data_IF_495592851070
#
_entry.id   IF_495592851070
#
_cell.length_a   1.000
_cell.length_b   1.000
_cell.length_c   1.000
_cell.angle_alpha   90.00
_cell.angle_beta   90.00
_cell.angle_gamma   90.00
#
_symmetry.space_group_name_H-M   'P 1'
#
loop_
_entity.id
_entity.type
_entity.pdbx_description
1 polymer ?
#
# COMPACT_ATOMS: atom_id res chain seq x y z
N UNK A 1 6.99 -9.57 -35.02
CA UNK A 1 7.37 -8.83 -34.03
C UNK A 1 6.07 -7.74 -33.90
N UNK A 2 6.00 -8.02 -32.33
CA UNK A 2 4.93 -7.36 -31.44
C UNK A 2 5.15 -5.81 -31.61
N UNK A 3 3.46 -5.32 -31.87
CA UNK A 3 3.86 -3.65 -31.56
C UNK A 3 4.13 -3.67 -29.98
N UNK A 4 5.32 -2.56 -29.83
CA UNK A 4 5.92 -2.40 -28.77
C UNK A 4 4.66 -1.75 -27.84
N UNK A 5 3.57 -1.16 -28.42
CA UNK A 5 2.69 -0.26 -27.58
C UNK A 5 1.57 -1.35 -27.09
N UNK A 6 1.55 -2.40 -27.92
CA UNK A 6 0.64 -3.22 -27.42
C UNK A 6 1.04 -4.27 -26.22
N UNK A 7 1.89 -4.52 -26.13
CA UNK A 7 3.25 -5.32 -25.30
C UNK A 7 3.26 -4.36 -23.67
N UNK A 8 3.15 -3.18 -23.70
CA UNK A 8 2.97 -2.73 -22.95
C UNK A 8 1.91 -2.13 -22.45
N UNK A 9 1.15 -1.89 -22.77
CA UNK A 9 -0.77 -2.21 -22.98
C UNK A 9 -0.78 -3.55 -21.85
N UNK A 10 -0.35 -4.67 -22.80
CA UNK A 10 -0.91 -5.85 -21.95
C UNK A 10 0.02 -5.41 -20.18
N UNK A 11 0.98 -5.23 -20.12
CA UNK A 11 2.14 -5.33 -19.38
C UNK A 11 1.26 -4.63 -17.89
N UNK A 12 0.56 -3.14 -18.56
CA UNK A 12 0.54 -2.34 -17.77
C UNK A 12 -1.48 -3.01 -17.15
N UNK A 13 -1.99 -3.55 -18.20
CA UNK A 13 -2.91 -4.30 -17.39
C UNK A 13 -2.96 -5.79 -16.58
N UNK A 14 -1.62 -6.08 -16.61
CA UNK A 14 -1.69 -7.32 -15.81
C UNK A 14 -1.03 -5.90 -14.13
N UNK A 15 -0.42 -5.48 -14.32
CA UNK A 15 0.08 -4.43 -13.22
C UNK A 15 -1.12 -3.89 -12.31
N UNK A 16 -2.15 -3.38 -13.02
CA UNK A 16 -2.90 -2.77 -12.45
C UNK A 16 -3.97 -4.22 -11.92
N UNK A 17 -4.07 -4.92 -12.55
CA UNK A 17 -4.71 -6.16 -11.90
C UNK A 17 -3.97 -6.65 -10.61
N UNK A 18 -2.48 -6.75 -10.34
CA UNK A 18 -1.82 -7.11 -9.25
C UNK A 18 -1.97 -5.98 -8.30
N UNK A 19 -1.62 -4.90 -8.28
CA UNK A 19 -1.86 -3.65 -7.79
C UNK A 19 -3.18 -3.50 -6.87
N UNK A 20 -3.63 -3.90 -8.01
CA UNK A 20 -5.90 -4.08 -7.22
C UNK A 20 -5.85 -4.52 -5.86
N UNK A 21 -4.92 -6.03 -5.94
CA UNK A 21 -4.93 -6.67 -4.79
C UNK A 21 -4.29 -6.38 -3.71
N UNK A 22 -3.79 -4.89 -3.65
CA UNK A 22 -3.53 -4.67 -2.68
C UNK A 22 -4.37 -3.95 -1.20
N UNK A 23 -5.88 -3.72 -2.49
CA UNK A 23 -7.02 -3.27 -1.17
C UNK A 23 -7.41 -4.68 -0.42
N UNK A 24 -6.86 -6.08 -0.19
CA UNK A 24 -7.09 -7.18 0.09
C UNK A 24 -6.33 -6.88 1.36
N UNK A 25 -4.96 -6.59 0.95
CA UNK A 25 -3.89 -6.58 1.98
C UNK A 25 -4.11 -5.11 2.72
N UNK A 26 -4.31 -4.27 2.47
CA UNK A 26 -5.19 -2.89 3.26
C UNK A 26 -6.47 -3.33 3.98
N UNK A 27 -7.67 -4.07 3.51
CA UNK A 27 -8.39 -4.45 4.47
C UNK A 27 -7.91 -5.04 5.74
N UNK A 28 -7.54 -5.78 5.54
CA UNK A 28 -6.94 -6.82 6.76
C UNK A 28 -6.15 -5.78 7.44
N UNK A 29 -5.02 -5.02 7.46
CA UNK A 29 -4.22 -4.34 8.09
C UNK A 29 -5.00 -3.29 8.62
N UNK A 30 -6.06 -2.23 7.86
CA UNK A 30 -7.12 -1.51 8.42
C UNK A 30 -7.83 -1.75 10.06
N UNK A 31 -8.14 -3.35 9.51
CA UNK A 31 -8.93 -4.16 10.79
C UNK A 31 -8.63 -4.43 12.22
N UNK A 32 -6.71 -4.53 11.75
CA UNK A 32 -5.78 -5.21 12.73
C UNK A 32 -5.67 -3.60 13.37
N UNK A 33 -5.58 -2.43 12.68
CA UNK A 33 -5.09 -1.31 13.07
C UNK A 33 -6.20 -0.60 14.24
N UNK A 34 -7.83 -0.88 13.78
CA UNK A 34 -8.88 -0.46 13.88
C UNK A 34 -9.44 -1.27 15.95
N UNK A 35 -8.59 -2.68 15.69
CA UNK A 35 -8.57 -3.47 16.68
C UNK A 35 -7.51 -2.85 17.99
N UNK A 36 -6.74 -2.90 17.16
CA UNK A 36 -5.48 -1.95 18.48
C UNK A 36 -5.82 -0.85 18.69
N UNK A 37 -6.50 0.24 18.06
CA UNK A 37 -7.18 1.30 18.48
C UNK A 37 -7.80 1.26 19.75
N UNK A 38 -8.79 0.30 19.08
CA UNK A 38 -10.07 -0.35 20.33
C UNK A 38 -9.07 -0.65 21.53
N UNK A 39 -8.16 -1.92 21.54
CA UNK A 39 -7.47 -2.66 22.45
C UNK A 39 -6.37 -1.35 23.94
N UNK A 40 -6.30 0.15 23.19
CA UNK A 40 -5.72 0.85 23.84
C UNK A 40 -6.11 1.55 24.91
N UNK A 41 -7.34 1.78 25.28
CA UNK A 41 -8.40 1.81 26.99
C UNK A 41 -8.27 0.91 27.53
N UNK A 42 -8.69 -0.74 26.83
CA UNK A 42 -9.06 -1.62 27.61
C UNK A 42 -7.66 -2.01 28.30
N UNK A 43 -6.52 -1.60 27.45
CA UNK A 43 -5.21 -2.36 28.02
C UNK A 43 -4.46 -1.67 29.50
N UNK A 44 -5.18 -0.24 29.12
CA UNK A 44 -4.34 0.98 30.03
C UNK A 44 -5.52 0.83 31.60
N UNK A 45 -6.58 0.12 31.73
CA UNK A 45 -7.23 0.14 32.39
C UNK A 45 -7.53 -1.23 33.33
N UNK A 46 -7.37 -1.88 32.43
CA UNK A 46 -7.51 -3.74 32.96
C UNK A 46 -6.03 -4.12 33.65
N UNK A 47 -5.21 -3.62 33.26
CA UNK A 47 -3.37 -4.41 33.23
C UNK A 47 -2.73 -3.75 34.12
N UNK A 48 -2.22 -4.44 35.32
CA UNK A 48 -1.32 -3.34 36.20
C UNK A 48 -0.15 -3.27 35.89
N UNK A 49 0.38 -3.83 34.61
CA UNK A 49 1.26 -3.29 34.01
C UNK A 49 1.43 -2.99 32.25
N UNK A 50 0.70 -1.82 32.03
CA UNK A 50 0.33 -1.89 30.69
C UNK A 50 1.10 -1.04 29.68
N UNK A 51 2.26 -0.66 30.35
CA UNK A 51 3.02 -0.14 29.30
C UNK A 51 3.84 -0.99 28.02
N UNK A 52 4.10 -2.00 28.05
CA UNK A 52 4.83 -2.95 27.36
C UNK A 52 4.22 -3.35 26.45
N UNK A 53 2.90 -3.68 26.46
CA UNK A 53 1.39 -3.71 25.95
C UNK A 53 1.09 -2.77 25.12
N UNK A 54 0.83 -1.30 25.84
CA UNK A 54 0.28 -0.22 25.54
C UNK A 54 1.15 0.32 24.11
N UNK A 55 2.60 0.05 24.63
CA UNK A 55 3.62 0.73 23.59
C UNK A 55 3.67 -0.53 22.41
N UNK A 56 3.64 -1.70 22.28
CA UNK A 56 3.05 -2.95 21.33
C UNK A 56 2.24 -2.11 20.19
N UNK A 57 0.69 -2.37 21.36
CA UNK A 57 -0.33 -1.50 20.49
C UNK A 57 -0.69 -0.64 19.74
N UNK A 58 -0.13 0.52 19.97
CA UNK A 58 0.70 2.26 19.83
C UNK A 58 1.54 1.94 18.46
N UNK A 59 2.69 1.08 18.52
CA UNK A 59 2.98 0.75 17.22
C UNK A 59 2.92 0.11 16.19
N UNK A 60 1.53 -0.80 16.73
CA UNK A 60 0.75 -1.65 15.50
C UNK A 60 -0.04 -0.76 14.54
N UNK A 61 -0.80 0.44 15.33
CA UNK A 61 -1.08 1.57 14.75
C UNK A 61 -0.63 1.91 13.75
N UNK A 62 1.01 2.54 14.39
CA UNK A 62 1.82 3.50 13.54
C UNK A 62 2.09 2.68 12.48
N UNK A 63 2.26 1.24 12.05
CA UNK A 63 2.39 0.52 11.46
C UNK A 63 1.37 0.91 10.01
N UNK A 64 -0.06 0.53 10.77
CA UNK A 64 -0.96 -0.15 10.11
C UNK A 64 -0.96 1.71 9.11
N UNK A 65 -1.00 3.15 9.68
CA UNK A 65 -0.71 4.19 9.11
C UNK A 65 0.21 4.46 8.08
N UNK A 66 1.28 4.12 8.17
CA UNK A 66 2.27 3.68 7.27
C UNK A 66 1.71 2.82 6.29
N UNK A 67 1.11 1.49 6.84
CA UNK A 67 0.46 0.86 5.72
C UNK A 67 -0.90 1.58 4.48
N UNK A 68 -1.34 2.13 5.41
CA UNK A 68 -2.36 2.42 4.61
C UNK A 68 -1.92 3.70 3.84
N UNK A 69 -0.77 4.45 4.14
CA UNK A 69 -0.29 5.50 2.99
C UNK A 69 0.36 4.61 1.41
N UNK A 70 1.07 3.50 1.84
CA UNK A 70 1.32 2.88 0.58
C UNK A 70 0.40 2.18 0.23
N UNK A 71 -0.78 1.83 0.87
CA UNK A 71 -2.28 1.53 -0.05
C UNK A 71 -2.88 2.05 -0.61
N UNK A 72 -3.05 3.63 0.04
CA UNK A 72 -2.94 4.59 -1.09
C UNK A 72 -2.84 5.09 -2.55
N UNK A 73 -1.19 4.60 -2.70
CA UNK A 73 0.06 5.13 -3.42
C UNK A 73 -0.39 3.78 -4.88
N UNK A 74 -0.51 2.53 -4.17
CA UNK A 74 -0.77 1.14 -4.63
C UNK A 74 -2.09 1.55 -5.58
N UNK A 75 -3.27 1.84 -4.61
CA UNK A 75 -4.33 2.23 -5.51
C UNK A 75 -4.14 2.88 -6.45
N UNK A 76 -3.80 3.74 -6.36
CA UNK A 76 -3.75 4.96 -7.38
C UNK A 76 -2.39 4.55 -8.61
N UNK A 77 -1.75 3.89 -8.42
CA UNK A 77 -0.81 3.49 -9.16
C UNK A 77 -1.87 2.31 -10.17
N UNK A 78 -2.51 1.23 -9.61
CA UNK A 78 -3.82 0.56 -10.02
C UNK A 78 -4.63 1.17 -11.15
N UNK A 79 -4.85 2.21 -10.48
CA UNK A 79 -6.41 3.25 -11.53
C UNK A 79 -5.18 3.78 -12.36
N UNK A 80 -4.10 4.49 -12.44
CA UNK A 80 -3.19 4.99 -13.58
C UNK A 80 -3.04 3.55 -14.90
N UNK A 81 -2.42 2.59 -14.12
CA UNK A 81 -2.07 1.72 -15.57
C UNK A 81 -3.32 0.49 -15.51
N UNK A 82 -4.39 0.80 -15.38
CA UNK A 82 -5.66 0.41 -16.11
C UNK A 82 -6.02 1.38 -16.91
N UNK A 83 -6.02 2.80 -16.89
CA UNK A 83 -6.63 3.70 -17.90
C UNK A 83 -5.44 3.66 -19.19
N UNK A 84 -4.10 3.61 -18.88
CA UNK A 84 -3.00 2.87 -19.71
C UNK A 84 -2.76 1.80 -20.39
N UNK A 85 -3.41 0.97 -20.25
CA UNK A 85 -3.61 -0.63 -20.79
C UNK A 85 -5.33 -0.17 -21.41
N UNK A 86 -6.11 0.75 -21.33
CA UNK A 86 -7.11 0.93 -22.30
C UNK A 86 -6.66 1.97 -23.52
N UNK A 87 -6.07 2.98 -23.53
CA UNK A 87 -5.06 3.34 -24.13
C UNK A 87 -6.13 4.66 -25.30
N UNK A 88 -5.84 4.87 -26.04
CA UNK A 88 -6.41 6.61 -26.83
C UNK A 88 -7.66 5.62 -28.11
N UNK A 89 -7.47 4.33 -28.00
CA UNK A 89 -8.50 3.84 -28.90
C UNK A 89 -9.89 3.29 -27.86
N UNK A 90 -9.72 3.39 -26.70
CA UNK A 90 -11.08 3.69 -25.19
C UNK A 90 -11.24 4.79 -25.13
N UNK A 91 -10.55 6.18 -25.62
CA UNK A 91 -10.99 7.24 -24.92
C UNK A 91 -9.78 7.62 -23.96
N UNK A 92 -9.05 6.86 -23.47
CA UNK A 92 -8.15 7.31 -22.24
C UNK A 92 -6.89 7.71 -22.35
N UNK A 93 -5.83 7.90 -21.30
CA UNK A 93 -5.39 9.14 -21.39
C UNK A 93 -3.68 7.99 -22.06
N UNK A 94 -3.22 8.97 -22.91
CA UNK A 94 -1.65 8.45 -23.12
C UNK A 94 -0.72 8.30 -22.27
N UNK A 95 0.55 7.78 -21.97
CA UNK A 95 1.53 8.18 -21.19
C UNK A 95 1.97 9.44 -21.25
N UNK A 96 1.97 10.32 -22.62
CA UNK A 96 2.19 11.60 -22.60
C UNK A 96 1.36 12.90 -21.72
N UNK A 97 0.29 12.34 -22.07
CA UNK A 97 -0.93 13.01 -21.67
C UNK A 97 -0.92 13.17 -19.65
N UNK A 98 -0.50 11.80 -19.33
CA UNK A 98 -0.57 11.77 -17.89
C UNK A 98 0.89 12.25 -17.61
N UNK A 99 2.05 11.96 -17.91
CA UNK A 99 3.14 12.84 -17.82
C UNK A 99 2.81 14.12 -17.74
N UNK A 100 1.91 14.56 -18.57
CA UNK A 100 2.19 16.09 -18.71
C UNK A 100 0.92 16.56 -17.44
N UNK A 101 0.21 15.45 -17.18
CA UNK A 101 -0.69 16.26 -16.15
C UNK A 101 -0.26 15.90 -14.62
N UNK A 102 0.87 14.77 -14.36
CA UNK A 102 1.47 14.86 -13.30
C UNK A 102 2.95 15.79 -13.26
N UNK A 103 3.16 16.15 -14.37
CA UNK A 103 3.72 17.82 -14.18
C UNK A 103 2.83 18.80 -13.79
N UNK A 104 1.88 19.00 -14.07
CA UNK A 104 1.46 20.16 -13.90
C UNK A 104 0.39 20.19 -12.51
N UNK A 105 0.70 18.88 -12.01
CA UNK A 105 0.30 19.02 -10.39
C UNK A 105 1.12 18.65 -9.51
N UNK A 106 2.64 18.51 -9.85
CA UNK A 106 4.15 18.96 -8.88
C UNK A 106 4.11 17.07 -8.44
N UNK A 107 3.66 16.49 -9.04
CA UNK A 107 2.94 14.83 -8.62
C UNK A 107 4.22 14.43 -8.92
N UNK A 108 4.94 14.53 -9.94
CA UNK A 108 5.94 14.02 -10.70
C UNK A 108 7.65 14.89 -11.16
N UNK A 109 8.61 14.62 -10.39
CA UNK A 109 9.71 14.76 -10.35
C UNK A 109 9.99 15.06 -12.45
N UNK A 110 10.33 16.45 -12.88
CA UNK A 110 10.95 16.25 -14.71
C UNK A 110 11.71 14.97 -15.32
N UNK A 111 12.30 14.81 -14.12
CA UNK A 111 13.65 13.48 -14.87
C UNK A 111 13.30 12.09 -14.48
N UNK A 112 11.74 12.25 -14.27
CA UNK A 112 10.81 11.05 -14.50
C UNK A 112 9.95 11.04 -15.43
N UNK A 113 9.53 11.73 -16.10
CA UNK A 113 8.99 11.66 -17.62
C UNK A 113 9.68 11.27 -18.71
N UNK A 114 8.94 10.40 -19.40
CA UNK A 114 9.05 9.55 -20.47
C UNK A 114 9.70 8.07 -20.22
N UNK A 115 9.52 8.11 -18.77
CA UNK A 115 10.23 6.57 -18.37
C UNK A 115 9.25 5.51 -19.24
N UNK A 116 9.86 4.28 -19.63
CA UNK A 116 9.18 2.92 -20.14
C UNK A 116 8.44 2.35 -18.76
N UNK A 117 6.81 2.32 -19.97
CA UNK A 117 6.44 1.18 -18.97
C UNK A 117 6.78 0.27 -17.94
N UNK A 118 7.68 -0.95 -18.52
CA UNK A 118 8.20 -1.76 -17.75
C UNK A 118 8.73 -0.91 -16.72
N UNK A 119 9.78 0.39 -16.40
CA UNK A 119 10.23 1.12 -15.39
C UNK A 119 9.12 1.31 -14.23
N UNK A 120 7.88 1.61 -15.09
CA UNK A 120 6.99 2.36 -13.81
C UNK A 120 6.44 1.26 -12.89
N UNK A 121 5.81 0.11 -14.10
CA UNK A 121 5.57 -1.00 -13.29
C UNK A 121 6.59 -1.72 -12.15
N UNK A 122 7.86 -1.76 -12.45
CA UNK A 122 8.71 -2.21 -11.51
C UNK A 122 8.54 -1.25 -10.27
N UNK A 123 8.88 -0.08 -10.21
CA UNK A 123 8.18 0.96 -9.13
C UNK A 123 6.97 0.89 -8.29
N UNK A 124 6.13 0.52 -8.79
CA UNK A 124 4.62 0.17 -7.98
C UNK A 124 4.99 -0.98 -7.49
N UNK A 125 5.28 -1.88 -8.22
CA UNK A 125 5.66 -3.68 -7.61
C UNK A 125 6.10 -3.27 -6.07
N UNK A 126 7.31 -2.28 -6.56
CA UNK A 126 7.62 -2.08 -4.72
C UNK A 126 7.07 -1.52 -3.69
N UNK A 127 5.99 -0.49 -4.20
CA UNK A 127 5.21 0.03 -3.31
C UNK A 127 4.52 -1.50 -2.62
N UNK A 128 3.86 -2.35 -3.45
CA UNK A 128 3.27 -3.18 -3.21
C UNK A 128 3.55 -4.44 -2.00
N UNK A 129 4.77 -4.22 -2.54
CA UNK A 129 5.84 -5.47 -1.63
C UNK A 129 6.03 -4.69 -0.37
N UNK A 130 6.18 -3.46 -0.56
CA UNK A 130 6.44 -2.61 1.03
C UNK A 130 5.51 -2.75 2.01
N UNK A 131 4.00 -2.38 1.13
CA UNK A 131 2.77 -2.34 1.91
C UNK A 131 2.20 -4.00 2.34
N UNK A 132 2.70 -5.28 1.79
CA UNK A 132 2.40 -6.45 2.80
C UNK A 132 3.40 -6.46 3.73
N UNK A 133 5.18 -5.67 3.46
CA UNK A 133 6.07 -5.63 4.39
C UNK A 133 5.06 -5.27 5.81
N UNK A 134 4.40 -4.32 5.73
CA UNK A 134 4.19 -3.65 6.70
C UNK A 134 2.99 -4.05 7.51
N UNK A 135 2.27 -4.92 6.46
CA UNK A 135 0.93 -5.21 7.25
C UNK A 135 1.99 -6.83 8.03
N UNK A 136 2.66 -7.75 7.41
CA UNK A 136 3.32 -8.13 8.23
C UNK A 136 3.99 -8.19 9.33
N UNK A 137 4.69 -6.83 9.28
CA UNK A 137 5.25 -6.47 10.45
C UNK A 137 4.22 -6.15 11.29
N UNK A 138 3.05 -5.42 11.02
CA UNK A 138 2.16 -5.44 12.01
C UNK A 138 0.96 -6.75 12.57
N UNK A 139 0.93 -7.38 12.18
CA UNK A 139 0.76 -8.80 12.67
C UNK A 139 2.19 -9.62 13.87
N UNK A 140 3.38 -8.90 13.27
CA UNK A 140 4.21 -9.51 14.47
C UNK A 140 4.21 -9.12 15.37
N UNK A 141 3.88 -7.09 15.48
CA UNK A 141 3.79 -6.73 16.73
C UNK A 141 2.57 -6.90 17.73
N UNK A 142 1.28 -7.12 17.06
CA UNK A 142 -0.08 -7.72 17.49
C UNK A 142 0.06 -9.02 18.02
N UNK A 143 0.70 -9.90 17.76
CA UNK A 143 1.57 -11.36 18.06
C UNK A 143 2.58 -10.94 19.63
N UNK A 144 3.20 -10.05 19.35
CA UNK A 144 4.19 -9.94 20.64
C UNK A 144 3.62 -9.19 21.70
N UNK A 145 2.28 -8.43 21.19
CA UNK A 145 1.26 -7.72 22.22
C UNK A 145 0.61 -8.72 22.85
N UNK A 146 0.09 -9.48 22.52
CA UNK A 146 -0.29 -10.61 23.12
C UNK A 146 -0.01 -11.49 24.05
N UNK A 147 1.44 -11.81 23.70
CA UNK A 147 2.52 -12.58 24.16
C UNK A 147 3.00 -12.10 25.26
N UNK A 148 2.61 -10.79 25.53
CA UNK A 148 3.16 -9.65 27.09
C UNK A 148 2.22 -10.26 27.65
N UNK A 149 1.29 -10.25 27.06
CA UNK A 149 -0.74 -10.07 27.75
C UNK A 149 -0.29 -11.21 28.94
N UNK A 150 0.00 -12.15 28.19
CA UNK A 150 0.04 -13.59 28.66
C UNK A 150 1.04 -13.76 29.64
N UNK A 151 2.47 -13.10 29.71
CA UNK A 151 3.47 -13.41 30.91
C UNK A 151 3.48 -12.48 31.55
N UNK A 152 2.26 -11.49 31.20
CA UNK A 152 2.76 -10.67 32.58
C UNK A 152 1.76 -10.45 33.87
N UNK A 153 0.94 -11.60 32.72
CA UNK A 153 -0.43 -12.06 34.02
C UNK A 153 0.00 -12.92 34.95
N UNK A 154 0.52 -13.78 34.23
CA UNK A 154 1.26 -14.87 35.11
C UNK A 154 2.20 -14.42 36.37
#
# INVERSE_FOLDING_TARGET
MSDPTADDRATAAVAAHLLSQGATVHRLSAALTVASVLALPSLALLHPRPLPALATATLAVVIGLAELWLALRVAFDARIFEQLARGEAGGSMTTASFDGAMGALGLMPADKAGRPVAARVRGAMGLLRRQATMAVAQLVVIGVSGWILVVVRG
#
